data_IF_924736535219
#
_entry.id   IF_924736535219
#
_cell.length_a   1.000
_cell.length_b   1.000
_cell.length_c   1.000
_cell.angle_alpha   90.00
_cell.angle_beta   90.00
_cell.angle_gamma   90.00
#
_symmetry.space_group_name_H-M   'P 1'
#
loop_
_entity.id
_entity.type
_entity.pdbx_description
1 polymer ?
#
# COMPACT_ATOMS: atom_id res chain seq x y z
N UNK A 1 -6.15 -16.45 6.75
CA UNK A 1 -5.86 -15.33 6.07
C UNK A 1 -5.10 -14.36 6.63
N UNK A 2 -3.72 -13.93 5.98
CA UNK A 2 -3.03 -13.33 7.04
C UNK A 2 -3.49 -11.84 6.78
N UNK A 3 -4.22 -10.88 6.78
CA UNK A 3 -4.28 -9.82 6.16
C UNK A 3 -3.36 -8.72 7.00
N UNK A 4 -2.44 -7.68 6.41
CA UNK A 4 -1.70 -6.68 6.59
C UNK A 4 -2.24 -5.29 6.83
N UNK A 5 -1.95 -4.40 8.19
CA UNK A 5 -1.99 -3.16 8.00
C UNK A 5 -0.83 -2.71 7.95
N UNK A 6 -0.47 -1.95 6.91
CA UNK A 6 0.78 -1.12 6.71
C UNK A 6 0.12 0.32 6.88
N UNK A 7 1.19 0.90 7.95
CA UNK A 7 1.25 2.82 8.17
C UNK A 7 2.43 3.18 7.15
N UNK A 8 2.02 4.18 6.67
CA UNK A 8 3.30 4.95 5.94
C UNK A 8 2.80 6.52 6.14
N UNK A 9 4.58 7.24 6.63
CA UNK A 9 4.48 8.71 6.69
C UNK A 9 4.67 9.22 5.53
N UNK A 10 3.89 9.98 5.53
CA UNK A 10 3.84 10.78 3.78
C UNK A 10 4.60 11.88 4.08
N UNK A 11 5.56 13.04 3.21
CA UNK A 11 6.54 13.98 3.60
C UNK A 11 5.93 14.81 4.41
N UNK A 12 4.28 15.18 4.00
CA UNK A 12 3.79 16.54 4.96
C UNK A 12 4.08 15.94 6.58
N UNK A 13 4.43 15.07 6.44
CA UNK A 13 4.57 14.11 8.09
C UNK A 13 3.37 13.78 8.66
N UNK A 14 2.22 13.30 7.76
CA UNK A 14 0.68 13.02 7.81
C UNK A 14 1.26 11.40 7.85
N UNK A 15 0.67 10.76 8.52
CA UNK A 15 0.56 8.64 8.89
C UNK A 15 -1.13 8.26 8.68
N UNK A 16 -0.78 7.51 7.43
CA UNK A 16 -1.86 6.60 7.05
C UNK A 16 -1.98 5.48 7.19
N UNK A 17 -2.99 4.70 7.65
CA UNK A 17 -2.70 3.33 7.30
C UNK A 17 -3.52 2.91 6.45
N UNK A 18 -3.01 1.79 5.86
CA UNK A 18 -3.59 1.06 4.58
C UNK A 18 -3.98 -0.32 5.02
N UNK A 19 -4.88 -1.07 4.38
CA UNK A 19 -5.19 -2.62 4.85
C UNK A 19 -4.47 -2.86 3.15
N UNK A 20 -3.91 -4.10 3.20
CA UNK A 20 -3.57 -5.32 2.62
C UNK A 20 -4.23 -6.66 2.84
N UNK A 21 -4.95 -7.06 1.81
CA UNK A 21 -5.62 -8.29 2.25
C UNK A 21 -4.63 -9.53 2.12
N UNK A 22 -3.61 -9.38 1.84
CA UNK A 22 -3.00 -10.60 1.96
C UNK A 22 -1.02 -9.88 2.36
N UNK A 23 -0.18 -10.88 2.41
CA UNK A 23 1.31 -10.58 3.33
C UNK A 23 2.27 -10.20 1.99
N UNK A 24 1.97 -10.57 0.90
CA UNK A 24 2.44 -10.41 -0.50
C UNK A 24 3.38 -8.61 -0.55
N UNK A 25 2.56 -8.19 0.36
CA UNK A 25 2.67 -6.88 0.59
C UNK A 25 4.22 -6.37 1.15
N UNK A 26 4.52 -7.64 1.69
CA UNK A 26 5.86 -7.21 2.22
C UNK A 26 7.37 -7.54 1.27
N UNK A 27 6.92 -8.10 -0.10
CA UNK A 27 8.05 -8.18 -0.83
C UNK A 27 7.99 -6.83 -1.87
N UNK A 28 7.01 -6.18 -1.53
CA UNK A 28 6.85 -4.82 -2.57
C UNK A 28 7.35 -3.82 -1.39
N UNK A 29 7.19 -3.53 -0.15
CA UNK A 29 7.17 -2.48 0.87
C UNK A 29 7.69 -3.09 1.59
N UNK A 30 8.84 -2.59 2.41
CA UNK A 30 9.92 -2.79 3.54
C UNK A 30 9.53 -1.52 4.55
N UNK A 31 9.72 -1.95 5.46
CA UNK A 31 9.38 -0.92 7.31
C UNK A 31 10.42 -0.59 7.17
N UNK A 32 10.64 0.92 7.69
CA UNK A 32 12.00 1.85 7.64
C UNK A 32 12.75 2.26 5.94
N UNK A 33 12.05 1.83 4.91
CA UNK A 33 12.66 2.03 3.58
C UNK A 33 11.93 3.20 3.22
N UNK A 34 12.34 4.14 2.47
CA UNK A 34 11.87 5.27 2.06
C UNK A 34 11.68 4.80 0.52
N UNK A 35 10.73 5.63 0.17
CA UNK A 35 10.44 5.44 -1.40
C UNK A 35 9.88 6.74 -2.03
N UNK A 36 10.36 7.09 -3.17
CA UNK A 36 9.94 8.24 -3.78
C UNK A 36 8.33 8.11 -4.20
N UNK A 37 7.75 8.86 -4.25
CA UNK A 37 6.14 8.78 -4.36
C UNK A 37 5.55 7.97 -5.45
N UNK A 38 6.03 8.39 -6.72
CA UNK A 38 5.83 7.58 -7.98
C UNK A 38 6.73 6.32 -7.78
N UNK A 39 7.89 5.77 -7.16
CA UNK A 39 7.99 4.38 -6.85
C UNK A 39 6.66 3.96 -5.86
N UNK A 40 6.54 4.35 -5.03
CA UNK A 40 5.75 3.88 -3.85
C UNK A 40 4.38 3.28 -4.49
N UNK A 41 3.85 4.64 -4.90
CA UNK A 41 2.49 4.04 -5.15
C UNK A 41 2.80 2.76 -6.55
N UNK A 42 3.31 2.51 -7.37
CA UNK A 42 3.67 1.30 -8.60
C UNK A 42 3.72 0.35 -7.33
N UNK A 43 4.59 0.60 -6.45
CA UNK A 43 5.44 -0.93 -5.99
C UNK A 43 4.18 -1.32 -4.87
N UNK A 44 3.21 -0.12 -4.31
CA UNK A 44 1.54 -0.58 -3.57
C UNK A 44 0.62 -1.04 -4.57
N UNK A 45 0.77 -0.49 -6.13
CA UNK A 45 -0.25 -1.00 -6.78
C UNK A 45 -0.13 -2.54 -7.46
N UNK A 46 1.05 -2.90 -7.47
CA UNK A 46 1.61 -4.21 -8.05
C UNK A 46 1.42 -4.92 -6.44
N UNK A 47 2.00 -5.04 -5.34
CA UNK A 47 1.61 -5.42 -4.13
C UNK A 47 0.12 -5.37 -3.77
N UNK A 48 -1.13 -4.84 -3.65
CA UNK A 48 -2.50 -4.87 -3.56
C UNK A 48 -2.48 -5.75 -4.44
N UNK A 49 -2.62 -5.43 -6.14
CA UNK A 49 -2.90 -6.06 -7.24
C UNK A 49 -2.08 -7.67 -7.35
N UNK A 50 -1.33 -8.05 -6.78
CA UNK A 50 -1.01 -9.49 -6.49
C UNK A 50 -1.74 -9.97 -4.73
N UNK A 51 -1.60 -9.23 -3.75
CA UNK A 51 -2.57 -9.54 -2.97
C UNK A 51 -4.24 -9.62 -3.22
N UNK A 52 -4.82 -9.25 -4.21
CA UNK A 52 -5.85 -9.46 -4.79
C UNK A 52 -6.11 -10.64 -5.38
N UNK A 53 -5.11 -11.06 -6.18
CA UNK A 53 -4.75 -11.77 -7.18
C UNK A 53 -4.58 -13.62 -6.20
N UNK A 54 -3.81 -13.67 -5.06
CA UNK A 54 -4.07 -14.28 -4.28
C UNK A 54 -5.25 -14.72 -3.68
N UNK A 55 -5.93 -13.50 -3.15
CA UNK A 55 -7.48 -14.18 -2.59
C UNK A 55 -8.19 -14.06 -3.71
N UNK A 56 -8.44 -13.97 -4.80
CA UNK A 56 -9.12 -14.54 -5.70
C UNK A 56 -8.74 -16.11 -5.99
N UNK A 57 -7.14 -16.46 -6.03
CA UNK A 57 -7.19 -17.63 -6.56
C UNK A 57 -7.66 -18.48 -4.87
N UNK A 58 -7.36 -18.29 -3.68
CA UNK A 58 -7.93 -18.86 -2.27
C UNK A 58 -9.49 -19.12 -2.26
N UNK A 59 -9.93 -17.87 -2.52
CA UNK A 59 -11.80 -17.69 -2.15
C UNK A 59 -12.23 -17.80 -3.51
N UNK A 60 -11.93 -17.42 -4.74
CA UNK A 60 -12.87 -17.56 -6.04
C UNK A 60 -13.03 -16.33 -6.73
N UNK A 61 -13.12 -15.22 -5.74
CA UNK A 61 -13.48 -14.15 -5.72
C UNK A 61 -12.56 -12.91 -5.54
N UNK A 62 -12.17 -11.87 -6.67
CA UNK A 62 -11.34 -10.60 -6.25
C UNK A 62 -12.04 -9.73 -5.42
N UNK A 63 -11.13 -9.44 -4.11
CA UNK A 63 -11.22 -8.90 -3.18
C UNK A 63 -10.90 -7.11 -3.82
N UNK A 64 -12.33 -6.02 -3.81
CA UNK A 64 -12.44 -5.30 -4.55
C UNK A 64 -11.88 -4.18 -3.45
N UNK A 65 -11.71 -4.34 -2.25
CA UNK A 65 -11.37 -3.83 -1.13
C UNK A 65 -9.78 -3.33 -1.11
N UNK A 66 -8.96 -4.16 -1.65
CA UNK A 66 -7.83 -4.07 -2.55
C UNK A 66 -7.34 -2.65 -2.94
N UNK A 67 -8.21 -2.77 -4.42
CA UNK A 67 -8.45 -1.70 -5.35
C UNK A 67 -9.20 -0.57 -4.90
N UNK A 68 -9.64 -0.28 -3.51
CA UNK A 68 -10.68 0.84 -3.18
C UNK A 68 -9.26 1.49 -2.32
N UNK A 69 -8.15 0.90 -1.64
CA UNK A 69 -7.21 0.91 -0.78
C UNK A 69 -6.75 1.85 -1.73
N UNK A 70 -6.01 0.98 -3.02
CA UNK A 70 -5.08 1.77 -3.98
C UNK A 70 -5.49 2.72 -4.54
N UNK A 71 -6.89 3.33 -4.87
CA UNK A 71 -7.32 4.17 -4.89
C UNK A 71 -7.62 5.96 -3.89
N UNK A 72 -7.69 5.16 -2.89
CA UNK A 72 -7.56 6.41 -1.88
C UNK A 72 -6.66 6.55 -1.90
N UNK A 73 -5.22 5.69 -1.60
CA UNK A 73 -3.36 6.07 -1.59
C UNK A 73 -3.22 6.95 -2.83
N UNK A 74 -3.93 6.67 -3.68
CA UNK A 74 -3.77 7.16 -5.19
C UNK A 74 -4.19 9.02 -5.10
N UNK A 75 -5.02 9.24 -4.53
CA UNK A 75 -6.17 10.30 -4.05
C UNK A 75 -5.06 11.07 -3.20
N UNK A 76 -4.81 10.54 -1.89
CA UNK A 76 -4.05 10.95 -0.63
C UNK A 76 -2.96 11.66 -1.54
N UNK A 77 -2.04 10.87 -2.49
CA UNK A 77 -1.20 11.32 -3.35
C UNK A 77 -1.28 12.45 -3.76
N UNK A 78 -2.52 12.73 -4.19
CA UNK A 78 -2.96 13.74 -5.32
C UNK A 78 -3.03 15.34 -4.82
N UNK A 79 -4.22 14.79 -3.35
CA UNK A 79 -4.15 15.84 -2.71
C UNK A 79 -3.40 16.69 -1.56
N UNK A 80 -1.94 15.64 -1.56
CA UNK A 80 -1.30 16.29 -0.76
C UNK A 80 -0.34 16.76 -1.98
N UNK A 81 -0.15 17.05 -3.27
CA UNK A 81 0.43 17.82 -4.25
C UNK A 81 1.96 16.66 -4.26
N UNK A 82 1.87 15.50 -4.15
CA UNK A 82 3.32 15.10 -4.00
C UNK A 82 3.87 15.39 -5.15
N UNK A 83 5.53 15.57 -5.16
CA UNK A 83 6.52 15.21 -6.16
C UNK A 83 6.77 13.97 -6.26
N UNK A 84 7.04 13.69 -7.30
CA UNK A 84 7.60 12.31 -8.19
C UNK A 84 9.02 12.13 -7.14
N UNK A 85 9.64 13.10 -6.31
CA UNK A 85 10.75 13.09 -5.59
C UNK A 85 10.36 13.08 -4.22
N UNK A 86 8.99 13.39 -3.70
CA UNK A 86 8.60 13.35 -2.24
C UNK A 86 9.08 11.68 -1.94
N UNK A 87 9.43 11.48 -0.60
CA UNK A 87 9.82 10.32 -0.03
C UNK A 87 8.41 10.09 0.99
N UNK A 88 8.11 8.49 0.49
CA UNK A 88 7.09 8.15 1.36
C UNK A 88 7.72 7.06 2.23
N UNK A 89 7.40 7.32 3.41
CA UNK A 89 8.84 5.83 4.78
C UNK A 89 7.39 5.20 5.41
N UNK A 90 7.61 3.88 4.84
CA UNK A 90 7.11 2.76 5.29
C UNK A 90 7.43 2.99 7.33
N UNK A 91 6.41 2.96 7.61
CA UNK A 91 6.76 3.46 9.21
C UNK A 91 6.45 1.96 10.09
N UNK A 92 5.07 1.01 9.89
CA UNK A 92 5.04 0.27 10.12
C UNK A 92 4.36 -0.66 9.73
N UNK A 93 3.78 -2.17 9.79
CA UNK A 93 3.70 -3.36 9.35
C UNK A 93 3.05 -4.46 10.09
N UNK A 94 1.85 -4.10 10.23
CA UNK A 94 1.43 -5.23 11.18
C UNK A 94 0.42 -6.38 10.53
N UNK A 95 0.95 -7.45 10.50
CA UNK A 95 -0.22 -8.74 9.99
C UNK A 95 -1.19 -8.62 11.20
N UNK A 96 -2.58 -9.29 11.61
CA UNK A 96 -3.62 -9.42 12.16
C UNK A 96 -4.06 -11.10 11.51
#
# INVERSE_FOLDING_TARGET
>A
MPSVNFTVKWPNGEQTQYYSPSTVIYEYLSIGQCYPSTQFLHQVEDGLYAASERVRACYGFGCSSAMDNLAMIQHQAKLFELSPEDQITVIEMTHK
#
